data_IF_308820427050
#
_entry.id   IF_308820427050
#
_cell.length_a   1.000
_cell.length_b   1.000
_cell.length_c   1.000
_cell.angle_alpha   90.00
_cell.angle_beta   90.00
_cell.angle_gamma   90.00
#
_symmetry.space_group_name_H-M   'P 1'
#
loop_
_entity.id
_entity.type
_entity.pdbx_description
1 polymer ?
#
# COMPACT_ATOMS: atom_id res chain seq x y z
N UNK A 1 7.30 39.72 -29.51
CA UNK A 1 6.86 38.30 -30.00
C UNK A 1 6.61 37.78 -28.80
N UNK A 2 5.79 37.87 -27.76
CA UNK A 2 5.51 37.12 -26.51
C UNK A 2 5.08 35.87 -26.66
N UNK A 3 5.97 34.59 -26.11
CA UNK A 3 5.82 33.23 -26.37
C UNK A 3 4.66 32.98 -25.50
N UNK A 4 3.43 32.81 -25.91
CA UNK A 4 2.77 31.75 -24.92
C UNK A 4 3.21 30.76 -24.39
N UNK A 5 3.41 30.97 -23.21
CA UNK A 5 3.08 29.36 -22.07
C UNK A 5 2.03 29.03 -22.52
N UNK A 6 2.19 27.51 -23.03
CA UNK A 6 1.31 26.54 -23.75
C UNK A 6 0.59 26.29 -21.93
N UNK A 7 -0.21 26.19 -21.34
CA UNK A 7 -0.46 26.30 -20.14
C UNK A 7 -0.83 25.13 -20.45
N UNK A 8 -0.16 24.04 -19.80
CA UNK A 8 -0.95 22.29 -19.75
C UNK A 8 -2.04 22.24 -18.85
N UNK A 9 -3.47 21.90 -19.79
CA UNK A 9 -4.61 21.46 -19.01
C UNK A 9 -4.34 20.48 -18.30
N UNK A 10 -3.58 20.26 -17.33
CA UNK A 10 -3.94 18.98 -16.64
C UNK A 10 -5.32 18.29 -16.53
N UNK A 11 -5.46 17.50 -17.56
CA UNK A 11 -6.94 16.58 -17.24
C UNK A 11 -6.65 15.71 -16.71
N UNK A 12 -7.19 16.20 -14.93
CA UNK A 12 -7.30 15.43 -13.60
C UNK A 12 -7.89 16.70 -12.95
N UNK A 13 -8.93 16.25 -11.89
CA UNK A 13 -8.72 16.83 -10.91
C UNK A 13 -7.97 16.97 -9.36
N UNK A 14 -7.59 17.48 -9.09
CA UNK A 14 -6.91 17.22 -7.87
C UNK A 14 -6.96 16.02 -6.81
N UNK A 15 -6.22 14.81 -6.70
CA UNK A 15 -6.29 13.62 -5.63
C UNK A 15 -6.51 14.72 -4.18
N UNK A 16 -7.64 13.82 -4.09
CA UNK A 16 -8.67 14.46 -2.88
C UNK A 16 -8.14 13.25 -1.41
N UNK A 17 -7.34 14.07 -0.17
CA UNK A 17 -7.45 13.09 0.97
C UNK A 17 -8.80 12.68 1.36
N UNK A 18 -9.24 11.29 1.58
CA UNK A 18 -10.24 11.10 2.16
C UNK A 18 -9.92 10.95 3.65
N UNK A 19 -11.38 10.42 4.16
CA UNK A 19 -11.24 10.20 6.21
C UNK A 19 -10.32 8.65 5.98
N UNK A 20 -10.12 8.75 7.24
CA UNK A 20 -8.71 7.31 7.49
C UNK A 20 -9.66 6.39 8.03
N UNK A 21 -9.79 4.97 7.49
CA UNK A 21 -10.93 3.93 7.96
C UNK A 21 -9.58 3.13 9.25
N UNK A 22 -10.41 3.17 10.04
CA UNK A 22 -9.96 2.51 11.46
C UNK A 22 -10.34 1.06 11.14
N UNK A 23 -9.63 -0.29 10.97
CA UNK A 23 -10.18 -1.23 10.85
C UNK A 23 -9.12 -1.85 11.72
N UNK A 24 -9.52 -2.80 12.77
CA UNK A 24 -8.79 -4.16 13.79
C UNK A 24 -7.59 -3.41 14.23
N UNK A 25 -7.55 -1.70 14.75
CA UNK A 25 -6.63 -1.29 15.22
C UNK A 25 -5.73 -0.55 14.08
N UNK A 26 -5.24 -0.90 12.83
CA UNK A 26 -4.78 -0.33 11.70
C UNK A 26 -5.37 0.69 10.72
N UNK A 27 -4.61 1.89 10.85
CA UNK A 27 -5.51 3.04 10.12
C UNK A 27 -5.18 2.78 8.45
N UNK A 28 -6.17 2.49 7.40
CA UNK A 28 -5.94 2.52 6.41
C UNK A 28 -6.28 3.84 5.64
N UNK A 29 -5.87 4.04 5.21
CA UNK A 29 -5.38 5.52 4.09
C UNK A 29 -6.18 5.38 3.30
N UNK A 30 -6.96 6.80 2.95
CA UNK A 30 -8.34 6.68 1.89
C UNK A 30 -7.75 8.24 1.14
N UNK A 31 -7.93 7.80 -0.32
CA UNK A 31 -7.18 8.55 -1.43
C UNK A 31 -8.41 8.33 -2.32
N UNK A 32 -9.24 9.71 -2.67
CA UNK A 32 -9.67 9.90 -3.67
C UNK A 32 -8.58 9.95 -5.38
N UNK A 33 -8.59 9.40 -6.12
CA UNK A 33 -7.67 9.79 -7.41
C UNK A 33 -8.52 11.09 -8.06
N UNK A 34 -8.10 11.87 -8.29
CA UNK A 34 -8.78 13.11 -9.32
C UNK A 34 -8.65 12.61 -10.50
N UNK A 35 -7.67 12.40 -11.51
CA UNK A 35 -8.09 11.68 -12.92
C UNK A 35 -8.87 10.89 -13.09
N UNK A 36 -9.08 9.59 -12.21
CA UNK A 36 -9.72 8.49 -12.55
C UNK A 36 -11.21 8.72 -11.62
N UNK A 37 -11.29 9.12 -10.76
CA UNK A 37 -11.93 9.37 -9.81
C UNK A 37 -12.55 7.86 -8.64
N UNK A 38 -11.83 7.42 -9.08
CA UNK A 38 -11.42 6.16 -8.03
C UNK A 38 -11.00 6.22 -6.52
N UNK A 39 -11.65 5.35 -5.65
CA UNK A 39 -10.80 5.65 -4.47
C UNK A 39 -9.84 4.42 -3.87
N UNK A 40 -8.73 4.83 -4.02
CA UNK A 40 -7.61 4.16 -3.44
C UNK A 40 -7.73 4.32 -2.08
N UNK A 41 -7.24 2.97 -1.84
CA UNK A 41 -7.09 2.84 0.21
C UNK A 41 -5.29 2.17 -0.04
N UNK A 42 -4.97 2.45 1.16
CA UNK A 42 -3.46 1.98 1.60
C UNK A 42 -3.63 1.28 2.57
N UNK A 43 -2.90 -0.09 1.83
CA UNK A 43 -2.84 -1.61 3.15
C UNK A 43 -1.27 -2.23 2.90
N UNK A 44 -0.97 -3.23 3.90
CA UNK A 44 0.20 -4.04 3.84
C UNK A 44 -0.41 -4.80 2.75
N UNK A 45 0.12 -5.24 1.69
CA UNK A 45 0.06 -6.22 1.01
C UNK A 45 0.94 -6.90 0.94
N UNK A 46 0.75 -8.68 1.37
CA UNK A 46 1.59 -9.94 1.34
C UNK A 46 2.06 -9.74 -0.14
N UNK A 47 1.60 -9.52 -1.35
CA UNK A 47 2.40 -9.72 -2.39
C UNK A 47 3.68 -8.99 -2.76
N UNK A 48 3.97 -8.04 -2.19
CA UNK A 48 4.65 -6.78 -2.04
C UNK A 48 5.30 -6.78 -0.66
N UNK A 49 5.66 -8.19 -0.42
CA UNK A 49 6.41 -8.57 0.85
C UNK A 49 5.99 -7.78 1.94
N UNK A 50 4.83 -7.29 2.24
CA UNK A 50 4.01 -6.48 2.97
C UNK A 50 4.43 -4.87 3.16
N UNK A 51 5.13 -4.53 2.04
CA UNK A 51 5.00 -3.00 1.98
C UNK A 51 3.80 -2.60 1.66
N UNK A 52 3.81 -1.26 1.89
CA UNK A 52 2.41 -0.16 1.92
C UNK A 52 1.92 0.00 0.69
N UNK A 53 1.06 -0.81 0.01
CA UNK A 53 0.85 -0.84 -1.20
C UNK A 53 -0.86 0.24 -1.71
N UNK A 54 -1.37 0.47 -2.50
CA UNK A 54 -2.49 1.01 -2.34
C UNK A 54 -3.73 0.30 -3.58
N UNK A 55 -4.76 -0.15 -3.29
CA UNK A 55 -5.60 -0.88 -4.26
C UNK A 55 -7.04 0.58 -4.05
N UNK A 56 -7.73 -0.26 -5.54
CA UNK A 56 -9.08 0.57 -5.55
C UNK A 56 -10.09 -0.09 -4.26
N UNK A 57 -10.09 -1.66 -3.96
CA UNK A 57 -10.57 -2.01 -3.77
C UNK A 57 -10.87 -2.73 -2.00
N UNK A 58 -11.79 -1.81 -1.20
CA UNK A 58 -11.20 -1.93 0.39
C UNK A 58 -11.82 -3.06 0.38
N UNK A 59 -12.39 -4.16 0.43
CA UNK A 59 -12.18 -5.67 0.85
C UNK A 59 -10.70 -6.30 1.02
N UNK A 60 -10.03 -5.78 -0.15
CA UNK A 60 -8.19 -6.41 -0.64
C UNK A 60 -8.16 -5.67 0.44
N UNK A 61 -7.76 -4.31 0.61
CA UNK A 61 -7.29 -3.85 1.86
C UNK A 61 -7.32 -4.31 3.04
N UNK A 62 -8.71 -4.67 3.57
CA UNK A 62 -9.06 -4.69 5.08
C UNK A 62 -8.61 -6.67 4.83
N UNK A 63 -8.27 -7.20 4.20
CA UNK A 63 -8.06 -8.69 4.10
C UNK A 63 -6.54 -8.71 4.18
N UNK A 64 -5.78 -7.43 3.17
CA UNK A 64 -4.57 -7.73 3.93
C UNK A 64 -4.14 -7.42 5.07
N UNK A 65 -4.43 -6.01 5.37
CA UNK A 65 -4.61 -5.69 6.83
C UNK A 65 -4.79 -7.26 7.93
N UNK A 66 -5.66 -8.05 7.73
CA UNK A 66 -5.98 -8.87 8.90
C UNK A 66 -4.93 -9.78 8.69
N UNK A 67 -4.87 -10.56 7.67
CA UNK A 67 -3.29 -11.22 7.54
C UNK A 67 -2.24 -10.61 8.06
N UNK A 68 -1.89 -9.48 7.98
CA UNK A 68 -0.72 -8.81 8.41
C UNK A 68 -0.98 -8.44 9.88
N UNK A 69 -2.00 -8.31 10.83
CA UNK A 69 -2.05 -8.55 11.84
C UNK A 69 -2.10 -9.91 12.83
N UNK A 70 -2.77 -10.81 12.12
CA UNK A 70 -2.32 -12.37 12.15
C UNK A 70 -1.33 -12.75 12.02
N UNK A 71 -0.64 -11.93 11.49
CA UNK A 71 1.55 -12.44 11.36
C UNK A 71 1.86 -11.45 12.31
N UNK A 72 1.55 -10.32 12.72
CA UNK A 72 2.25 -10.18 14.01
C UNK A 72 2.10 -10.63 15.28
N UNK A 73 0.68 -11.12 15.35
CA UNK A 73 0.55 -11.41 16.64
C UNK A 73 0.89 -13.61 16.94
N UNK A 74 1.07 -13.41 15.93
CA UNK A 74 1.85 -14.84 15.37
C UNK A 74 3.78 -14.95 15.36
N UNK A 75 4.28 -14.07 16.32
CA UNK A 75 5.95 -13.84 15.89
C UNK A 75 6.09 -15.20 15.18
N UNK A 76 6.59 -15.09 14.19
CA UNK A 76 7.73 -16.71 13.90
C UNK A 76 8.49 -16.44 15.31
N UNK A 77 8.48 -17.94 15.20
CA UNK A 77 9.16 -18.38 16.40
C UNK A 77 10.01 -18.91 15.54
N UNK A 78 11.49 -18.48 15.54
CA UNK A 78 12.81 -18.60 15.93
C UNK A 78 13.07 -19.66 14.21
N UNK A 79 13.51 -19.17 13.27
CA UNK A 79 14.22 -19.78 12.25
C UNK A 79 15.70 -19.44 12.05
N UNK A 80 16.28 -20.07 13.37
CA UNK A 80 17.72 -20.21 13.43
C UNK A 80 18.04 -21.30 12.80
N UNK A 81 18.14 -21.11 10.90
CA UNK A 81 19.27 -21.83 10.10
C UNK A 81 19.56 -21.05 9.32
N UNK A 82 20.96 -20.16 9.42
CA UNK A 82 21.68 -20.60 7.74
C UNK A 82 22.58 -21.48 7.77
N UNK A 83 22.04 -22.34 6.70
CA UNK A 83 23.23 -23.74 6.24
C UNK A 83 23.95 -22.92 5.66
N UNK A 84 25.42 -22.91 5.46
CA UNK A 84 26.35 -22.72 4.95
C UNK A 84 27.68 -23.48 5.61
N UNK A 85 27.19 -24.82 5.43
CA UNK A 85 28.42 -25.53 5.18
C UNK A 85 29.27 -24.83 3.76
N UNK A 86 30.45 -24.88 4.22
CA UNK A 86 31.48 -24.78 2.88
C UNK A 86 32.42 -25.55 3.97
N UNK A 87 32.71 -26.82 3.43
CA UNK A 87 33.32 -27.73 3.26
C UNK A 87 33.58 -27.78 1.98
N UNK A 88 35.30 -28.52 1.57
CA UNK A 88 35.84 -28.66 0.10
C UNK A 88 36.40 -27.02 -0.37
N UNK A 89 37.61 -27.15 -0.35
CA UNK A 89 38.89 -27.87 -0.89
C UNK A 89 39.76 -27.67 -0.10
#
# INVERSE_FOLDING_TARGET
MMRQAKKFKYRGEKSEILDSIMFEGYEIKSLKHGNTGHILYKFPSKAHDWEPCWTMDLQTAKNGVTKYLAKQENPPKNEGKSPVESKVS
#
